data_IF_760694042548
#
_entry.id   IF_760694042548
#
_cell.length_a   1.000
_cell.length_b   1.000
_cell.length_c   1.000
_cell.angle_alpha   90.00
_cell.angle_beta   90.00
_cell.angle_gamma   90.00
#
_symmetry.space_group_name_H-M   'P 1'
#
loop_
_entity.id
_entity.type
_entity.pdbx_description
1 polymer ?
#
# COMPACT_ATOMS: atom_id res chain seq x y z
N UNK A 1 8.76 19.52 13.13
CA UNK A 1 9.26 21.21 13.18
C UNK A 1 9.74 20.86 14.51
N UNK A 2 9.85 20.55 15.76
CA UNK A 2 10.49 19.87 16.77
C UNK A 2 12.10 20.15 16.24
N UNK A 3 12.32 19.07 15.46
CA UNK A 3 13.67 18.21 15.13
C UNK A 3 14.77 19.13 14.86
N UNK A 4 14.27 20.55 14.47
CA UNK A 4 15.10 21.15 13.35
C UNK A 4 16.16 22.17 14.81
N UNK A 5 15.49 22.22 15.72
CA UNK A 5 16.19 23.17 16.82
C UNK A 5 17.33 22.78 17.82
N UNK A 6 17.08 21.37 17.83
CA UNK A 6 17.98 20.25 19.05
C UNK A 6 19.22 19.06 18.23
N UNK A 7 19.00 18.82 16.97
CA UNK A 7 19.90 18.07 16.54
C UNK A 7 21.00 18.85 15.51
N UNK A 8 21.82 18.07 15.49
CA UNK A 8 23.25 18.49 15.04
C UNK A 8 22.57 17.95 13.45
N UNK A 9 23.88 18.34 12.60
CA UNK A 9 23.36 18.34 11.15
C UNK A 9 23.65 16.75 10.67
N UNK A 10 23.84 15.97 11.25
CA UNK A 10 24.58 14.31 11.12
C UNK A 10 23.21 13.63 11.23
N UNK A 11 22.68 13.35 11.99
CA UNK A 11 21.01 12.91 12.75
C UNK A 11 20.20 13.30 11.60
N UNK A 12 19.86 14.64 11.27
CA UNK A 12 19.21 14.99 10.45
C UNK A 12 18.81 14.84 8.99
N UNK A 13 20.26 14.39 8.42
CA UNK A 13 21.22 13.74 7.41
C UNK A 13 20.32 12.36 7.20
N UNK A 14 21.09 11.92 8.42
CA UNK A 14 20.41 10.11 8.09
C UNK A 14 18.72 9.83 8.58
N UNK A 15 18.05 10.64 8.93
CA UNK A 15 16.66 10.01 8.85
C UNK A 15 16.09 10.75 7.87
N UNK A 16 16.56 11.60 7.28
CA UNK A 16 16.12 11.98 5.98
C UNK A 16 16.51 11.09 4.70
N UNK A 17 17.34 10.52 4.80
CA UNK A 17 17.76 9.22 3.79
C UNK A 17 17.38 7.99 3.80
N UNK A 18 16.80 7.78 6.01
CA UNK A 18 16.07 6.70 5.98
C UNK A 18 14.36 7.07 5.30
N UNK A 19 13.84 8.06 5.61
CA UNK A 19 12.57 8.10 4.88
C UNK A 19 12.69 8.36 3.85
N UNK A 20 13.43 9.10 2.57
CA UNK A 20 12.97 8.75 1.50
C UNK A 20 13.33 7.08 1.05
N UNK A 21 14.14 6.58 1.40
CA UNK A 21 14.36 5.23 1.48
C UNK A 21 12.68 4.28 1.92
N UNK A 22 12.20 4.62 2.52
CA UNK A 22 11.05 4.10 3.01
C UNK A 22 9.97 4.02 2.12
N UNK A 23 10.18 6.02 1.65
CA UNK A 23 9.00 6.25 1.05
C UNK A 23 9.02 5.04 -0.69
N UNK A 24 10.41 5.44 -1.37
CA UNK A 24 10.35 4.65 -2.57
C UNK A 24 10.19 3.00 -2.21
N UNK A 25 10.52 2.56 -0.87
CA UNK A 25 10.03 1.15 -0.97
C UNK A 25 8.65 0.58 -0.72
N UNK A 26 7.93 1.67 -0.53
CA UNK A 26 6.50 1.90 -0.53
C UNK A 26 5.71 1.54 -1.62
N UNK A 27 6.65 2.44 -2.09
CA UNK A 27 6.33 2.70 -3.83
C UNK A 27 5.89 1.50 -4.81
N UNK A 28 7.79 0.99 -4.16
CA UNK A 28 7.74 0.00 -4.97
C UNK A 28 6.86 -1.48 -4.95
N UNK A 29 6.53 -1.76 -3.23
CA UNK A 29 5.98 -2.60 -3.12
C UNK A 29 4.14 -2.35 -3.30
N UNK A 30 3.80 -1.17 -3.92
CA UNK A 30 2.58 -1.38 -4.14
C UNK A 30 2.11 -1.29 -5.43
N UNK A 31 3.05 -1.00 -6.49
CA UNK A 31 3.56 -1.53 -7.89
C UNK A 31 3.42 -2.95 -7.85
N UNK A 32 4.50 -3.48 -7.33
CA UNK A 32 4.56 -5.12 -7.57
C UNK A 32 3.54 -5.66 -7.07
N UNK A 33 2.93 -5.22 -6.23
CA UNK A 33 1.56 -5.81 -5.53
C UNK A 33 0.60 -5.83 -6.53
N UNK A 34 0.18 -4.58 -6.91
CA UNK A 34 -0.85 -4.50 -8.29
C UNK A 34 -0.64 -5.16 -9.14
N UNK A 35 0.45 -5.15 -9.64
CA UNK A 35 1.29 -6.18 -10.84
C UNK A 35 0.97 -7.46 -10.86
N UNK A 36 1.41 -8.28 -10.00
CA UNK A 36 0.83 -9.90 -9.48
C UNK A 36 -0.32 -9.78 -9.29
N UNK A 37 -1.02 -9.11 -8.60
CA UNK A 37 -2.79 -9.37 -8.26
C UNK A 37 -3.51 -9.31 -9.96
N UNK A 38 -3.19 -8.20 -10.71
CA UNK A 38 -3.82 -8.57 -11.95
C UNK A 38 -3.30 -9.85 -13.11
N UNK A 39 -2.32 -10.11 -12.89
CA UNK A 39 -1.79 -11.05 -13.26
C UNK A 39 -2.32 -12.20 -13.10
N UNK A 40 -2.85 -12.48 -11.51
CA UNK A 40 -3.13 -13.68 -11.05
C UNK A 40 -5.12 -13.27 -11.51
N UNK A 41 -5.46 -11.99 -11.30
CA UNK A 41 -6.60 -12.58 -11.63
C UNK A 41 -6.98 -12.71 -13.22
N UNK A 42 -5.93 -12.50 -14.10
CA UNK A 42 -6.65 -11.77 -15.60
C UNK A 42 -6.20 -13.62 -16.04
N UNK A 43 -5.61 -14.56 -15.02
CA UNK A 43 -5.29 -16.23 -15.39
C UNK A 43 -4.14 -16.13 -16.40
N UNK A 44 -3.17 -15.08 -16.61
CA UNK A 44 -2.04 -14.80 -17.02
C UNK A 44 -2.39 -14.23 -18.51
N UNK A 45 -3.39 -13.82 -18.84
CA UNK A 45 -3.65 -13.13 -20.24
C UNK A 45 -2.81 -11.56 -20.10
N UNK A 46 -3.14 -10.86 -19.11
CA UNK A 46 -2.51 -9.36 -19.07
C UNK A 46 -0.72 -9.46 -18.73
N UNK A 47 -0.40 -8.92 -19.31
CA UNK A 47 0.51 -8.48 -19.84
C UNK A 47 1.38 -7.27 -18.74
N UNK A 48 2.43 -7.36 -17.49
CA UNK A 48 2.98 -6.58 -16.57
C UNK A 48 2.67 -4.53 -16.67
N UNK A 49 2.80 -4.41 -17.77
CA UNK A 49 2.62 -2.72 -18.30
C UNK A 49 1.36 -2.58 -18.17
N UNK A 50 0.24 -3.39 -18.34
CA UNK A 50 -1.13 -3.16 -17.42
C UNK A 50 -1.37 -2.55 -16.45
N UNK A 51 -0.23 -3.45 -15.21
CA UNK A 51 -0.19 -3.01 -13.89
C UNK A 51 0.30 -1.83 -13.84
N UNK A 52 1.38 -1.37 -14.31
CA UNK A 52 2.42 -0.45 -14.02
C UNK A 52 1.23 1.19 -14.19
N UNK A 53 0.65 1.19 -15.60
CA UNK A 53 -0.38 1.86 -15.92
C UNK A 53 -1.97 1.96 -14.69
N UNK A 54 -2.11 0.40 -14.06
CA UNK A 54 -3.38 1.05 -13.31
C UNK A 54 -2.50 1.60 -12.19
N UNK A 55 -1.33 1.54 -11.61
CA UNK A 55 -0.83 2.09 -10.34
C UNK A 55 -0.66 3.75 -10.74
N UNK A 56 -0.21 4.39 -11.60
CA UNK A 56 -0.08 5.42 -12.25
C UNK A 56 -1.67 5.78 -12.03
N UNK A 57 -2.53 5.36 -12.32
CA UNK A 57 -4.05 5.76 -12.48
C UNK A 57 -4.35 6.16 -10.83
N UNK A 58 -3.97 4.58 -10.12
CA UNK A 58 -4.38 4.99 -8.44
C UNK A 58 -3.93 6.13 -8.00
N UNK A 59 -2.60 6.40 -8.34
CA UNK A 59 -1.88 7.44 -7.54
C UNK A 59 -2.65 8.46 -7.92
N UNK A 60 -2.51 9.05 -9.18
CA UNK A 60 -3.61 9.76 -9.90
C UNK A 60 -5.22 9.71 -9.20
N UNK A 61 -5.58 9.00 -8.78
CA UNK A 61 -7.50 8.81 -8.20
C UNK A 61 -6.87 9.23 -6.51
N UNK A 62 -6.13 8.93 -6.38
CA UNK A 62 -5.74 9.29 -4.78
C UNK A 62 -5.44 10.97 -4.23
N UNK A 63 -4.33 10.99 -5.45
CA UNK A 63 -3.61 13.11 -5.62
C UNK A 63 -5.75 13.93 -5.75
N UNK A 64 -6.29 13.49 -6.32
CA UNK A 64 -7.55 14.10 -6.71
C UNK A 64 -8.64 13.72 -5.50
N UNK A 65 -8.57 12.69 -4.68
CA UNK A 65 -9.50 12.27 -3.66
C UNK A 65 -9.16 13.50 -2.46
N UNK A 66 -7.66 13.58 -2.20
CA UNK A 66 -6.94 14.23 -0.86
C UNK A 66 -7.65 15.58 -0.91
N UNK A 67 -8.13 16.66 -2.40
CA UNK A 67 -8.53 17.67 -2.74
C UNK A 67 -9.98 17.60 -2.45
N UNK A 68 -10.75 16.36 -2.60
CA UNK A 68 -12.11 16.72 -2.64
C UNK A 68 -12.69 16.52 -0.37
N UNK A 69 -11.60 16.06 0.11
CA UNK A 69 -11.89 16.46 1.51
C UNK A 69 -11.46 15.20 2.13
N UNK A 70 -10.67 14.82 3.31
CA UNK A 70 -10.29 14.12 4.13
C UNK A 70 -11.08 12.83 4.56
N UNK A 71 -12.72 13.75 5.04
CA UNK A 71 -13.28 12.63 5.80
C UNK A 71 -13.92 11.49 4.41
N UNK A 72 -14.35 11.72 2.91
CA UNK A 72 -14.64 10.77 1.66
C UNK A 72 -12.77 9.90 1.78
N UNK A 73 -11.71 10.00 1.76
CA UNK A 73 -11.00 9.78 1.91
C UNK A 73 -10.62 8.14 2.95
N UNK A 74 -10.87 9.03 4.33
CA UNK A 74 -10.80 8.03 5.30
C UNK A 74 -12.40 6.90 4.77
N UNK A 75 -13.29 7.07 4.24
CA UNK A 75 -14.57 6.32 4.28
C UNK A 75 -14.39 4.92 2.67
N UNK A 76 -12.98 5.51 2.35
CA UNK A 76 -12.28 4.68 0.75
C UNK A 76 -11.29 3.56 1.57
N UNK A 77 -10.41 3.83 2.69
CA UNK A 77 -9.51 3.48 2.86
C UNK A 77 -9.96 2.51 4.12
N UNK A 78 -11.43 2.49 4.60
CA UNK A 78 -12.18 1.61 5.80
C UNK A 78 -12.88 0.58 5.34
N UNK A 79 -13.12 0.92 3.56
CA UNK A 79 -14.14 -0.23 2.46
C UNK A 79 -12.90 -1.09 2.25
N UNK A 80 -11.56 -0.41 1.97
CA UNK A 80 -10.55 -1.52 1.09
C UNK A 80 -10.23 -2.36 2.39
N UNK A 81 -9.65 -1.48 3.69
CA UNK A 81 -9.34 -2.45 4.44
C UNK A 81 -10.25 -3.82 5.15
N UNK A 82 -11.43 -3.51 5.20
CA UNK A 82 -12.80 -4.39 5.64
C UNK A 82 -12.55 -5.17 4.54
N UNK A 83 -12.87 -5.07 3.32
CA UNK A 83 -12.75 -5.96 2.13
C UNK A 83 -11.72 -7.01 2.22
N UNK A 84 -10.52 -6.55 2.74
CA UNK A 84 -9.59 -7.80 3.00
C UNK A 84 -9.25 -8.31 4.23
N UNK A 85 -9.51 -7.91 5.48
CA UNK A 85 -9.87 -8.22 6.82
C UNK A 85 -10.83 -9.67 6.57
N UNK A 86 -12.47 -9.43 5.67
CA UNK A 86 -13.53 -10.17 5.46
C UNK A 86 -12.98 -11.49 4.66
N UNK A 87 -11.72 -10.84 3.64
CA UNK A 87 -11.57 -12.08 2.51
C UNK A 87 -10.64 -13.36 3.54
N UNK A 88 -9.63 -12.51 4.27
CA UNK A 88 -8.45 -13.64 4.76
C UNK A 88 -9.53 -13.68 5.99
N UNK A 89 -10.52 -13.57 6.77
CA UNK A 89 -11.27 -13.63 7.87
C UNK A 89 -11.97 -15.06 7.32
N UNK A 90 -12.48 -15.05 6.29
CA UNK A 90 -13.04 -16.09 5.67
C UNK A 90 -12.19 -17.41 4.56
N UNK A 91 -11.28 -16.61 4.38
CA UNK A 91 -9.84 -18.05 4.16
C UNK A 91 -9.45 -18.88 5.23
N UNK A 92 -9.60 -17.99 7.04
CA UNK A 92 -8.79 -18.57 7.87
C UNK A 92 -9.52 -19.64 8.21
N UNK A 93 -11.14 -19.11 8.64
CA UNK A 93 -12.64 -19.88 8.58
C UNK A 93 -12.51 -21.51 7.86
N UNK A 94 -12.23 -20.86 6.85
CA UNK A 94 -11.95 -22.40 5.90
C UNK A 94 -11.05 -22.94 6.03
N UNK A 95 -9.90 -22.68 6.10
CA UNK A 95 -8.63 -23.36 6.28
C UNK A 95 -7.97 -24.33 7.07
N UNK A 96 -9.11 -24.49 8.47
CA UNK A 96 -9.45 -24.59 9.80
C UNK A 96 -7.82 -25.18 9.77
N UNK A 97 -6.80 -23.88 10.42
CA UNK A 97 -5.60 -25.00 10.56
C UNK A 97 -5.29 -25.58 11.97
N UNK A 98 -4.67 -26.54 12.31
CA UNK A 98 -4.33 -27.12 13.13
C UNK A 98 -3.50 -25.98 14.17
N UNK A 99 -4.62 -25.42 15.51
CA UNK A 99 -3.91 -24.94 16.47
C UNK A 99 -2.71 -25.47 17.30
N UNK A 100 -1.89 -26.32 17.11
CA UNK A 100 -1.27 -26.94 17.77
C UNK A 100 -0.15 -27.05 16.92
N UNK A 101 0.19 -26.81 15.76
CA UNK A 101 1.27 -26.65 14.98
C UNK A 101 1.18 -25.04 13.90
N UNK A 102 1.09 -24.44 14.78
CA UNK A 102 1.31 -22.79 14.49
C UNK A 102 1.69 -21.99 15.70
#
# INVERSE_FOLDING_TARGET
EVWREEYPILPRILVWIMIELAVIGSDIQEVIGSAIALKVLSGGVLPLWAGVIITLLDTFIFLLLEGYGIRKLEAMFSVLITTMAITFGVQFFIAQPDYWDV
#
